data_IF_712929257388
#
_entry.id   IF_712929257388
#
_cell.length_a   1.000
_cell.length_b   1.000
_cell.length_c   1.000
_cell.angle_alpha   90.00
_cell.angle_beta   90.00
_cell.angle_gamma   90.00
#
_symmetry.space_group_name_H-M   'P 1'
#
loop_
_entity.id
_entity.type
_entity.pdbx_description
1 polymer ?
#
# COMPACT_ATOMS: atom_id res chain seq x y z
N UNK A 1 38.75 21.16 -30.10
CA UNK A 1 39.81 20.15 -30.39
C UNK A 1 39.13 18.85 -29.61
N UNK A 2 39.43 17.88 -30.65
CA UNK A 2 38.45 16.62 -30.11
C UNK A 2 39.16 16.21 -28.97
N UNK A 3 38.51 15.26 -28.51
CA UNK A 3 38.66 13.96 -27.63
C UNK A 3 37.82 12.83 -27.08
N UNK A 4 37.95 11.66 -27.52
CA UNK A 4 38.12 10.84 -27.87
C UNK A 4 37.26 9.34 -27.84
N UNK A 5 36.64 8.91 -28.37
CA UNK A 5 36.33 7.42 -27.68
C UNK A 5 36.87 6.58 -27.22
N UNK A 6 36.54 5.71 -26.44
CA UNK A 6 37.06 4.67 -25.95
C UNK A 6 35.99 3.51 -26.36
N UNK A 7 36.30 2.57 -27.70
CA UNK A 7 36.01 1.10 -28.13
C UNK A 7 36.39 0.07 -26.80
N UNK A 8 35.52 -0.96 -26.37
CA UNK A 8 35.62 -1.92 -25.85
C UNK A 8 35.24 -2.95 -27.27
N UNK A 9 36.11 -3.70 -27.60
CA UNK A 9 36.00 -4.78 -28.08
C UNK A 9 35.49 -5.72 -27.89
N UNK A 10 34.73 -6.49 -28.67
CA UNK A 10 33.76 -7.65 -28.50
C UNK A 10 34.78 -9.24 -28.18
N UNK A 11 33.53 -9.95 -27.22
CA UNK A 11 33.90 -11.14 -27.22
C UNK A 11 32.26 -12.05 -27.31
N UNK A 12 32.36 -13.04 -28.51
CA UNK A 12 31.21 -13.92 -28.57
C UNK A 12 29.68 -13.49 -28.13
N UNK A 13 28.70 -13.08 -29.09
CA UNK A 13 27.38 -14.63 -28.84
C UNK A 13 26.53 -13.96 -28.04
N UNK A 14 26.09 -12.50 -27.85
CA UNK A 14 24.70 -12.64 -27.12
C UNK A 14 24.08 -11.26 -27.69
N UNK A 15 22.83 -11.69 -28.67
CA UNK A 15 21.66 -11.47 -28.88
C UNK A 15 21.66 -10.00 -27.86
N UNK A 16 21.79 -8.59 -28.46
CA UNK A 16 21.32 -8.00 -26.94
C UNK A 16 20.13 -7.93 -26.71
N UNK A 17 20.00 -8.38 -25.40
CA UNK A 17 18.52 -8.27 -24.46
C UNK A 17 17.41 -6.83 -25.10
N UNK A 18 16.79 -7.15 -25.82
CA UNK A 18 16.49 -5.32 -26.02
C UNK A 18 15.53 -4.95 -24.80
N UNK A 19 15.95 -4.60 -23.80
CA UNK A 19 15.91 -3.81 -22.52
C UNK A 19 15.02 -2.73 -22.97
N UNK A 20 13.53 -3.34 -23.55
CA UNK A 20 12.71 -1.89 -23.28
C UNK A 20 12.01 -2.11 -21.91
N UNK A 21 12.71 -2.36 -20.91
CA UNK A 21 12.17 -2.09 -19.84
C UNK A 21 10.86 -1.07 -19.75
N UNK A 22 9.82 -1.29 -20.53
CA UNK A 22 8.39 -0.80 -20.30
C UNK A 22 8.79 0.19 -18.32
N UNK A 23 8.75 1.10 -18.83
CA UNK A 23 8.74 2.02 -17.31
C UNK A 23 7.11 2.11 -16.94
N UNK A 24 7.02 0.91 -16.77
CA UNK A 24 5.88 0.81 -15.56
C UNK A 24 5.30 2.17 -14.80
N UNK A 25 4.85 3.47 -15.74
CA UNK A 25 4.87 4.09 -14.55
C UNK A 25 2.92 4.42 -14.48
N UNK A 26 3.05 4.70 -13.10
CA UNK A 26 2.13 4.83 -12.43
C UNK A 26 1.04 6.23 -13.05
N UNK A 27 -0.11 6.15 -13.32
CA UNK A 27 -0.89 7.71 -13.91
C UNK A 27 -1.61 7.79 -12.54
N UNK A 28 -2.01 9.38 -11.89
CA UNK A 28 -2.72 9.59 -11.44
C UNK A 28 -4.13 9.95 -11.94
N UNK A 29 -5.05 9.14 -11.56
CA UNK A 29 -6.44 9.33 -11.72
C UNK A 29 -7.51 9.73 -10.70
N UNK A 30 -8.65 10.18 -10.81
CA UNK A 30 -9.54 10.95 -10.12
C UNK A 30 -10.12 9.29 -9.55
N UNK A 31 -10.80 9.63 -8.40
CA UNK A 31 -11.15 8.63 -7.60
C UNK A 31 -13.14 8.22 -8.22
N UNK A 32 -13.02 9.32 -8.49
CA UNK A 32 -14.58 9.30 -9.32
C UNK A 32 -14.55 8.14 -10.54
N UNK A 33 -13.63 7.94 -10.86
CA UNK A 33 -13.23 6.82 -12.30
C UNK A 33 -13.13 5.94 -11.83
N UNK A 34 -12.79 5.67 -11.20
CA UNK A 34 -12.30 3.72 -10.31
C UNK A 34 -13.25 3.40 -10.29
N UNK A 35 -13.14 1.92 -10.79
CA UNK A 35 -14.05 0.85 -10.94
C UNK A 35 -13.28 -0.47 -10.31
N UNK A 36 -14.23 -1.00 -9.13
CA UNK A 36 -13.49 -2.65 -8.60
C UNK A 36 -15.05 -2.60 -7.67
N UNK A 37 -14.86 -3.41 -6.88
CA UNK A 37 -15.58 -3.97 -6.24
C UNK A 37 -15.00 -4.14 -4.42
N UNK A 38 -14.98 -3.19 -3.66
CA UNK A 38 -14.25 -3.01 -2.34
C UNK A 38 -14.25 -4.22 -1.42
N UNK A 39 -15.30 -4.72 -1.63
CA UNK A 39 -15.15 -5.93 -0.56
C UNK A 39 -14.66 -7.23 -1.32
N UNK A 40 -14.25 -7.35 -2.25
CA UNK A 40 -12.84 -8.11 -2.93
C UNK A 40 -12.11 -7.99 -2.63
N UNK A 41 -11.79 -6.28 -2.87
CA UNK A 41 -9.94 -5.93 -2.73
C UNK A 41 -9.10 -5.99 -1.33
N UNK A 42 -10.49 -5.74 -0.44
CA UNK A 42 -10.16 -5.93 0.91
C UNK A 42 -10.01 -7.18 1.52
N UNK A 43 -11.07 -8.12 1.50
CA UNK A 43 -11.55 -9.29 1.97
C UNK A 43 -10.53 -10.42 1.18
N UNK A 44 -10.32 -10.33 -0.11
CA UNK A 44 -10.13 -11.41 -1.20
C UNK A 44 -8.86 -11.14 -1.93
N UNK A 45 -8.55 -10.08 -1.65
CA UNK A 45 -7.08 -9.58 -2.61
C UNK A 45 -6.28 -9.23 -1.38
N UNK A 46 -6.28 -8.77 -0.42
CA UNK A 46 -5.43 -7.59 0.32
C UNK A 46 -5.21 -6.31 -0.31
N UNK A 47 -4.69 -5.50 0.90
CA UNK A 47 -4.04 -4.50 0.57
C UNK A 47 -2.62 -4.41 1.30
N UNK A 48 -1.54 -3.89 1.07
CA UNK A 48 -0.39 -3.54 1.40
C UNK A 48 -0.75 -2.21 2.34
N UNK A 49 -0.33 -2.07 3.64
CA UNK A 49 -0.53 -0.88 4.29
C UNK A 49 1.03 -0.38 4.41
N UNK A 50 1.20 0.71 3.87
CA UNK A 50 2.84 1.11 4.39
C UNK A 50 3.11 2.65 4.60
N UNK A 51 3.91 2.83 5.17
CA UNK A 51 3.85 4.70 6.38
C UNK A 51 6.05 4.57 6.02
N UNK A 52 5.87 5.58 6.27
CA UNK A 52 7.48 6.45 5.79
C UNK A 52 8.08 6.92 5.58
N UNK A 53 9.12 7.42 5.21
CA UNK A 53 10.24 8.14 4.45
C UNK A 53 11.59 7.38 4.02
N UNK A 54 11.75 8.02 3.26
CA UNK A 54 13.51 7.89 2.83
C UNK A 54 14.06 7.99 4.09
N UNK A 55 13.96 9.46 4.87
CA UNK A 55 14.77 9.95 5.89
C UNK A 55 14.56 8.96 7.15
N UNK A 56 13.36 8.74 7.40
CA UNK A 56 13.07 8.11 8.90
C UNK A 56 13.06 6.62 8.71
N UNK A 57 13.47 5.94 7.28
CA UNK A 57 12.95 4.31 7.41
C UNK A 57 10.87 4.17 6.66
N UNK A 58 11.17 3.30 6.61
CA UNK A 58 9.41 2.64 6.25
C UNK A 58 9.13 1.43 6.65
N UNK A 59 7.87 0.78 6.79
CA UNK A 59 7.77 -0.41 6.86
C UNK A 59 6.12 -0.69 6.20
N UNK A 60 6.15 -1.95 5.81
CA UNK A 60 4.75 -2.08 5.06
C UNK A 60 4.13 -2.97 6.09
N UNK A 61 2.64 -3.67 6.17
CA UNK A 61 2.06 -5.45 6.23
C UNK A 61 1.05 -5.60 5.50
N UNK A 62 0.48 -6.57 5.17
CA UNK A 62 -0.64 -6.93 4.49
C UNK A 62 -1.90 -6.77 5.51
N UNK A 63 -3.28 -5.66 4.74
CA UNK A 63 -4.24 -5.94 5.95
C UNK A 63 -5.42 -6.41 4.92
N UNK A 64 -6.67 -6.74 5.82
CA UNK A 64 -8.01 -7.53 5.15
C UNK A 64 -9.04 -6.31 6.02
N UNK A 65 -8.73 -6.00 6.48
CA UNK A 65 -10.09 -5.37 7.42
C UNK A 65 -10.02 -3.66 7.03
N UNK A 66 -10.72 -3.17 6.81
CA UNK A 66 -10.85 -1.62 6.17
C UNK A 66 -12.25 -1.44 5.71
N UNK A 67 -12.08 -0.20 5.33
CA UNK A 67 -13.39 0.55 4.67
C UNK A 67 -13.25 1.31 3.53
N UNK A 68 -13.32 1.64 2.22
CA UNK A 68 -13.01 2.62 1.21
C UNK A 68 -14.62 3.48 0.94
N UNK A 69 -14.85 4.71 1.76
CA UNK A 69 -15.85 5.74 1.10
C UNK A 69 -15.47 7.23 1.12
N UNK A 70 -16.82 7.75 1.59
CA UNK A 70 -17.12 9.25 1.77
C UNK A 70 -17.21 9.52 3.61
N UNK A 71 -16.17 10.46 4.05
CA UNK A 71 -16.70 10.75 5.48
C UNK A 71 -16.54 12.02 5.81
N UNK A 72 -17.06 13.22 6.36
CA UNK A 72 -16.87 14.23 6.85
C UNK A 72 -17.45 15.23 5.47
N UNK A 73 -17.53 15.04 3.92
CA UNK A 73 -17.46 15.58 3.03
C UNK A 73 -18.64 14.95 1.49
N UNK A 74 -19.10 15.56 1.03
CA UNK A 74 -19.76 14.67 -0.09
C UNK A 74 -18.88 14.00 -1.31
N UNK A 75 -17.57 14.71 -1.71
CA UNK A 75 -16.78 14.33 -2.16
C UNK A 75 -15.40 14.53 -1.73
N UNK A 76 -15.13 13.78 -0.35
CA UNK A 76 -13.75 13.62 0.12
C UNK A 76 -13.84 12.20 0.15
N UNK A 77 -12.97 11.21 -0.26
CA UNK A 77 -13.13 9.99 -0.56
C UNK A 77 -12.11 9.60 0.90
N UNK A 78 -12.54 8.72 1.59
CA UNK A 78 -11.63 8.31 2.17
C UNK A 78 -11.55 6.72 2.36
N UNK A 79 -10.29 6.21 3.56
CA UNK A 79 -9.96 5.15 3.61
C UNK A 79 -9.73 5.06 5.09
N UNK A 80 -10.38 3.48 5.78
CA UNK A 80 -10.28 3.38 6.99
C UNK A 80 -9.71 2.13 7.39
N UNK A 81 -8.53 1.98 7.98
CA UNK A 81 -7.85 0.71 8.53
C UNK A 81 -7.84 0.45 9.97
N UNK A 82 -7.67 -0.54 9.76
CA UNK A 82 -7.25 -1.18 11.67
C UNK A 82 -5.60 -2.02 11.76
N UNK A 83 -5.30 -0.68 12.72
CA UNK A 83 -4.08 -1.83 13.06
C UNK A 83 -3.76 -2.07 14.01
N UNK A 84 -3.48 -3.89 14.94
CA UNK A 84 -3.03 -3.96 16.28
C UNK A 84 -2.11 -3.19 17.01
N UNK A 85 -2.18 -2.97 18.04
CA UNK A 85 -0.86 -2.58 18.50
C UNK A 85 0.58 -3.46 18.72
N UNK A 86 0.66 -4.66 18.41
CA UNK A 86 1.61 -5.46 18.28
C UNK A 86 2.05 -5.13 16.75
N UNK A 87 1.83 -4.47 15.74
CA UNK A 87 2.11 -4.58 14.35
C UNK A 87 3.35 -3.08 14.38
N UNK A 88 4.49 -3.74 13.99
CA UNK A 88 5.48 -3.16 13.70
C UNK A 88 5.14 -2.11 12.64
N UNK A 89 4.16 -2.26 11.76
CA UNK A 89 3.99 -0.83 10.76
C UNK A 89 2.87 0.07 11.48
N UNK A 90 2.14 -0.18 12.25
CA UNK A 90 1.75 0.71 13.34
C UNK A 90 2.85 1.70 14.02
N UNK A 91 3.70 1.62 13.93
CA UNK A 91 4.80 2.37 14.54
C UNK A 91 5.47 3.85 13.83
N UNK A 92 5.21 3.33 12.64
CA UNK A 92 5.44 4.26 11.51
C UNK A 92 4.40 4.70 10.88
N UNK A 93 2.97 4.70 11.04
CA UNK A 93 1.34 5.11 10.66
C UNK A 93 1.33 6.25 11.61
N UNK A 94 1.28 5.55 13.35
CA UNK A 94 1.39 6.39 14.25
C UNK A 94 2.15 7.71 14.24
N UNK A 95 3.39 8.02 13.43
CA UNK A 95 4.66 8.69 13.21
C UNK A 95 3.91 9.63 12.35
N UNK A 96 3.99 8.98 10.92
CA UNK A 96 3.50 9.65 9.93
C UNK A 96 2.65 10.33 9.35
N UNK A 97 2.29 11.33 9.00
CA UNK A 97 0.86 12.27 8.43
C UNK A 97 0.63 11.42 7.63
N UNK A 98 0.97 10.30 6.51
CA UNK A 98 0.38 9.48 5.89
C UNK A 98 0.64 8.08 5.32
N UNK A 99 -0.17 7.53 5.19
CA UNK A 99 0.00 6.41 4.85
C UNK A 99 -0.72 5.62 3.29
N UNK A 100 0.06 4.87 2.89
CA UNK A 100 -0.46 4.08 1.60
C UNK A 100 -1.35 2.84 1.72
N UNK A 101 -2.22 2.86 0.87
CA UNK A 101 -2.60 1.18 0.60
C UNK A 101 -2.12 0.89 -0.91
N UNK A 102 -1.53 -0.32 -0.83
CA UNK A 102 -1.09 -1.02 -1.95
C UNK A 102 -1.99 -2.04 -2.80
N UNK A 103 -2.87 -2.14 -3.67
CA UNK A 103 -3.21 -3.72 -4.15
C UNK A 103 -2.20 -3.90 -5.03
N UNK A 104 -2.00 -5.14 -4.82
CA UNK A 104 -1.17 -5.82 -5.61
C UNK A 104 -1.71 -6.93 -6.66
N UNK A 105 -0.77 -7.29 -7.94
CA UNK A 105 -1.08 -8.35 -8.43
C UNK A 105 -1.60 -10.22 -8.02
N UNK A 106 -2.02 -10.28 -8.22
CA UNK A 106 -2.32 -11.41 -7.96
C UNK A 106 -1.15 -12.55 -7.45
N UNK A 107 -0.01 -12.15 -8.27
CA UNK A 107 1.46 -13.01 -8.70
C UNK A 107 2.11 -12.70 -7.21
N UNK A 108 1.79 -12.27 -6.58
CA UNK A 108 2.42 -11.90 -5.14
C UNK A 108 1.54 -12.24 -4.43
N UNK A 109 0.62 -13.21 -4.23
CA UNK A 109 -0.12 -13.24 -3.51
C UNK A 109 0.77 -14.14 -2.10
N UNK A 110 1.85 -14.67 -2.27
CA UNK A 110 2.85 -15.52 -1.77
C UNK A 110 3.44 -14.72 -0.70
N UNK A 111 3.92 -13.42 -1.50
CA UNK A 111 4.63 -12.16 -0.80
C UNK A 111 3.74 -11.50 0.60
N UNK A 112 2.56 -10.88 -0.19
CA UNK A 112 2.12 -10.18 0.40
C UNK A 112 1.50 -11.00 2.07
N UNK A 113 1.29 -12.73 1.80
CA UNK A 113 1.33 -13.47 3.37
C UNK A 113 2.29 -13.69 3.70
N UNK A 114 3.56 -13.71 3.50
CA UNK A 114 4.82 -13.32 4.43
C UNK A 114 5.13 -11.80 5.11
N UNK A 115 4.54 -10.99 4.04
CA UNK A 115 4.84 -9.35 4.22
C UNK A 115 3.99 -9.37 5.59
N UNK A 116 2.71 -9.92 5.95
CA UNK A 116 1.79 -9.84 7.21
C UNK A 116 2.28 -11.07 8.09
N UNK A 117 3.09 -11.66 8.12
CA UNK A 117 3.25 -12.80 9.00
C UNK A 117 4.29 -12.31 9.61
N UNK A 118 5.52 -11.58 9.06
CA UNK A 118 6.92 -11.64 9.28
C UNK A 118 6.62 -9.98 10.16
N UNK A 119 7.36 -9.49 10.67
CA UNK A 119 7.98 -8.55 11.42
C UNK A 119 9.07 -7.91 10.63
N UNK A 120 9.23 -6.29 10.48
CA UNK A 120 9.81 -5.86 9.93
C UNK A 120 11.01 -4.97 10.86
N UNK A 121 10.51 -5.56 12.17
CA UNK A 121 11.85 -5.77 13.18
C UNK A 121 12.90 -6.27 13.34
N UNK A 122 12.37 -7.71 12.72
CA UNK A 122 13.60 -8.98 13.20
C UNK A 122 14.53 -9.12 11.79
N UNK A 123 13.26 -8.41 10.71
CA UNK A 123 14.28 -8.63 9.23
C UNK A 123 14.11 -7.80 8.33
N UNK A 124 14.84 -7.45 6.80
CA UNK A 124 14.77 -6.65 6.05
C UNK A 124 13.21 -7.41 4.65
N UNK A 125 12.04 -7.45 5.61
CA UNK A 125 10.80 -8.39 4.77
C UNK A 125 10.65 -7.72 3.62
N UNK A 126 10.65 -6.27 3.59
CA UNK A 126 10.45 -5.28 2.05
C UNK A 126 11.04 -5.67 0.86
N UNK A 127 12.64 -6.05 0.92
CA UNK A 127 13.62 -6.24 0.16
C UNK A 127 13.53 -7.88 0.08
N UNK A 128 13.34 -8.65 0.61
CA UNK A 128 12.92 -10.20 0.25
C UNK A 128 11.59 -10.32 0.40
N UNK A 129 10.59 -10.13 -0.31
CA UNK A 129 9.60 -10.07 -0.94
C UNK A 129 9.96 -9.66 -2.41
N UNK A 130 11.11 -8.81 -2.36
CA UNK A 130 11.30 -8.20 -3.94
C UNK A 130 10.70 -7.11 -4.25
N UNK A 131 10.21 -6.34 -3.39
CA UNK A 131 9.08 -5.33 -3.32
C UNK A 131 10.37 -3.70 -4.07
N UNK A 132 10.21 -3.02 -4.77
CA UNK A 132 10.83 -2.05 -5.08
C UNK A 132 9.99 -0.73 -4.27
N UNK A 133 10.81 -0.23 -3.45
CA UNK A 133 10.50 1.22 -3.00
C UNK A 133 10.10 2.47 -3.76
N UNK A 134 9.11 3.31 -3.42
CA UNK A 134 8.46 4.80 -4.06
C UNK A 134 8.46 5.63 -3.14
N UNK A 135 9.50 6.69 -2.95
CA UNK A 135 9.39 7.31 -2.41
C UNK A 135 8.75 8.69 -2.93
N UNK A 136 7.13 9.41 -2.39
CA UNK A 136 6.63 10.20 -3.67
C UNK A 136 5.55 11.14 -2.15
N UNK A 137 5.48 12.08 -2.37
CA UNK A 137 4.31 12.53 -1.51
C UNK A 137 4.15 13.02 -0.16
N UNK A 138 5.47 12.73 0.52
CA UNK A 138 5.76 12.43 2.04
C UNK A 138 5.16 10.52 2.25
N UNK A 139 4.72 10.25 1.01
CA UNK A 139 4.94 8.49 1.80
C UNK A 139 5.45 7.40 1.07
N UNK A 140 5.15 6.55 0.95
CA UNK A 140 6.18 5.11 0.46
C UNK A 140 4.83 4.23 0.25
N UNK A 141 5.00 4.01 -1.39
CA UNK A 141 4.75 2.95 -2.16
C UNK A 141 5.24 1.79 -2.93
N UNK A 142 4.84 1.10 -3.61
CA UNK A 142 5.59 0.01 -4.65
C UNK A 142 5.60 -0.08 -6.10
N UNK A 143 6.65 -0.30 -6.98
CA UNK A 143 6.43 -0.43 -7.91
C UNK A 143 5.75 -1.36 -8.59
N UNK A 144 5.48 -2.10 -7.80
CA UNK A 144 4.98 -3.29 -8.73
C UNK A 144 3.09 -2.87 -8.20
N UNK A 145 3.14 -2.34 -7.48
CA UNK A 145 1.45 -2.18 -7.20
C UNK A 145 0.79 -1.65 -8.45
N UNK A 146 -0.59 -2.13 -8.63
CA UNK A 146 -1.22 -2.12 -9.82
C UNK A 146 -2.28 -0.71 -9.49
N UNK A 147 -2.51 -0.83 -8.07
CA UNK A 147 -3.75 0.49 -7.82
C UNK A 147 -2.66 1.14 -6.63
N UNK A 148 -2.91 2.45 -5.73
CA UNK A 148 -2.21 3.09 -4.60
C UNK A 148 -3.32 4.05 -4.58
N UNK A 149 -3.76 4.00 -3.07
CA UNK A 149 -4.21 5.03 -2.36
C UNK A 149 -3.16 5.85 -2.01
N UNK A 150 -2.81 7.29 -2.03
CA UNK A 150 -2.10 7.82 -0.91
C UNK A 150 -3.28 8.55 0.24
N UNK A 151 -3.09 8.46 1.26
CA UNK A 151 -3.72 8.36 2.20
C UNK A 151 -3.41 9.69 3.25
N UNK A 152 -4.13 10.82 3.56
CA UNK A 152 -3.61 11.78 4.48
C UNK A 152 -4.50 11.08 5.78
N UNK A 153 -3.51 11.40 7.11
CA UNK A 153 -4.22 10.94 8.32
C UNK A 153 -5.11 12.10 8.74
N UNK A 154 -6.30 11.71 8.90
CA UNK A 154 -7.18 12.87 9.48
C UNK A 154 -8.00 12.54 11.15
N UNK A 155 -8.08 11.26 11.00
CA UNK A 155 -8.73 10.97 12.78
C UNK A 155 -8.06 9.52 13.06
N UNK A 156 -7.63 9.46 14.19
CA UNK A 156 -6.87 7.94 14.98
C UNK A 156 -7.83 8.06 15.91
N UNK A 157 -8.67 7.14 16.38
CA UNK A 157 -9.45 6.12 17.74
C UNK A 157 -8.67 4.93 17.97
N UNK A 158 -8.82 4.65 19.25
CA UNK A 158 -9.01 2.96 19.45
C UNK A 158 -10.20 2.46 19.55
N UNK A 159 -9.96 1.22 19.15
CA UNK A 159 -11.71 0.35 19.50
C UNK A 159 -11.48 0.21 21.08
N UNK A 160 -13.45 -0.01 21.71
CA UNK A 160 -13.10 0.04 22.84
C UNK A 160 -13.72 -1.17 23.10
N UNK A 161 -14.07 -1.73 24.37
CA UNK A 161 -14.48 -3.05 24.86
C UNK A 161 -16.21 -2.84 24.85
N UNK A 162 -16.42 -1.51 25.40
CA UNK A 162 -17.61 -0.79 25.94
C UNK A 162 -18.54 -0.69 24.15
N UNK A 163 -17.60 -0.24 23.17
CA UNK A 163 -18.38 0.06 21.99
C UNK A 163 -18.80 -1.66 21.36
N UNK A 164 -19.13 -2.66 21.48
CA UNK A 164 -18.90 -4.01 21.22
C UNK A 164 -20.45 -3.82 21.79
N UNK A 165 -21.46 -4.12 20.67
CA UNK A 165 -22.94 -4.27 21.22
C UNK A 165 -23.17 -5.65 21.42
N UNK A 166 -22.23 -6.69 20.06
CA UNK A 166 -22.38 -8.06 20.14
C UNK A 166 -20.80 -8.49 20.59
N UNK A 167 -21.29 -8.98 22.01
CA UNK A 167 -19.76 -9.61 22.95
C UNK A 167 -18.85 -10.33 22.61
N UNK A 168 -19.96 -11.04 21.62
CA UNK A 168 -18.83 -12.55 21.33
C UNK A 168 -18.03 -11.96 19.91
N UNK A 169 -18.41 -11.31 19.50
CA UNK A 169 -17.43 -10.34 18.18
C UNK A 169 -16.35 -10.25 19.31
N UNK A 170 -16.64 -9.49 20.34
CA UNK A 170 -15.05 -9.21 21.24
C UNK A 170 -14.26 -10.57 21.59
N UNK A 171 -14.83 -11.11 22.01
CA UNK A 171 -14.05 -12.64 22.70
C UNK A 171 -13.70 -13.16 22.06
N UNK A 172 -14.20 -13.00 20.45
CA UNK A 172 -13.17 -14.02 19.55
C UNK A 172 -12.27 -13.46 18.84
N UNK A 173 -12.65 -12.07 18.15
CA UNK A 173 -11.87 -11.02 17.77
C UNK A 173 -10.43 -10.83 18.80
N UNK A 174 -10.46 -10.69 19.90
CA UNK A 174 -10.12 -9.96 20.63
C UNK A 174 -9.49 -10.58 22.07
N UNK A 175 -9.12 -12.22 22.15
CA UNK A 175 -9.00 -12.66 23.69
C UNK A 175 -7.27 -12.30 24.71
N UNK A 176 -6.98 -11.54 24.00
CA UNK A 176 -5.90 -10.87 24.51
C UNK A 176 -5.65 -9.52 24.48
N UNK A 177 -6.90 -8.93 24.41
CA UNK A 177 -7.65 -7.21 24.34
C UNK A 177 -6.51 -6.67 23.92
N UNK A 178 -6.06 -6.93 22.94
CA UNK A 178 -5.16 -6.21 21.88
C UNK A 178 -5.68 -5.39 20.59
N UNK A 179 -6.75 -4.66 21.21
CA UNK A 179 -7.70 -4.14 19.98
C UNK A 179 -7.02 -3.23 19.32
N UNK A 180 -7.52 -2.95 17.97
CA UNK A 180 -7.13 -2.51 17.19
C UNK A 180 -7.29 -0.58 17.12
N UNK A 181 -6.15 0.01 16.56
CA UNK A 181 -6.04 1.05 16.34
C UNK A 181 -7.07 1.43 15.20
N UNK A 182 -8.14 2.42 14.52
CA UNK A 182 -8.70 2.89 13.73
C UNK A 182 -8.11 3.84 13.59
N UNK A 183 -7.64 3.89 11.84
CA UNK A 183 -7.37 4.99 11.64
C UNK A 183 -7.89 6.00 10.00
N UNK A 184 -8.56 6.81 9.77
CA UNK A 184 -9.32 7.56 9.23
C UNK A 184 -8.14 8.51 7.99
N UNK A 185 -8.08 7.92 7.08
CA UNK A 185 -6.86 8.46 6.14
C UNK A 185 -8.30 9.41 4.76
N UNK A 186 -8.25 10.60 4.72
CA UNK A 186 -8.45 11.01 3.38
C UNK A 186 -7.45 10.60 1.99
N UNK A 187 -8.08 10.20 0.98
CA UNK A 187 -7.57 9.70 -0.54
C UNK A 187 -7.18 11.38 -0.72
N UNK A 188 -5.82 11.35 -0.77
CA UNK A 188 -5.35 12.67 -1.68
C UNK A 188 -5.15 12.47 -3.26
N UNK A 189 -4.48 11.43 -3.40
CA UNK A 189 -4.30 10.83 -5.04
C UNK A 189 -4.58 9.42 -5.05
N UNK A 190 -4.61 8.69 -6.46
CA UNK A 190 -4.61 8.03 -6.32
C UNK A 190 -4.08 7.65 -7.75
N UNK A 191 -3.12 6.46 -7.54
CA UNK A 191 -2.67 6.11 -8.47
C UNK A 191 -2.81 4.43 -9.22
N UNK A 192 -3.03 4.60 -10.85
CA UNK A 192 -3.14 3.36 -11.37
C UNK A 192 -1.90 2.61 -12.49
N UNK A 193 -1.89 1.79 -12.33
CA UNK A 193 -0.54 1.32 -13.42
C UNK A 193 -1.24 1.32 -14.67
N UNK A 194 -2.22 0.36 -14.30
CA UNK A 194 -3.10 -0.06 -15.41
C UNK A 194 -4.42 -0.02 -15.84
N UNK A 195 -4.89 0.45 -16.95
CA UNK A 195 -6.34 1.27 -16.65
C UNK A 195 -7.59 0.39 -16.00
N UNK A 196 -7.31 -1.16 -15.63
CA UNK A 196 -7.87 -2.15 -15.07
C UNK A 196 -9.01 -2.07 -14.33
N UNK A 197 -8.17 -0.50 -13.74
CA UNK A 197 -9.22 0.11 -12.66
C UNK A 197 -10.23 1.29 -12.50
N UNK A 198 -9.98 1.66 -14.15
CA UNK A 198 -10.66 2.75 -14.58
C UNK A 198 -11.63 2.31 -15.42
N UNK A 199 -12.54 3.04 -15.22
CA UNK A 199 -13.79 3.55 -16.11
C UNK A 199 -14.02 4.54 -16.91
N UNK A 200 -13.69 3.78 -18.17
CA UNK A 200 -13.47 5.04 -19.70
C UNK A 200 -15.42 5.63 -19.87
N UNK A 201 -16.11 5.10 -19.43
CA UNK A 201 -17.37 5.63 -19.43
C UNK A 201 -17.70 6.87 -18.64
N UNK A 202 -16.58 7.46 -17.44
CA UNK A 202 -16.97 8.37 -16.47
C UNK A 202 -16.60 9.52 -16.58
N UNK A 203 -15.45 9.84 -18.19
CA UNK A 203 -15.29 11.04 -18.45
C UNK A 203 -16.18 12.18 -18.81
#
# INVERSE_FOLDING_TARGET
MYLDSAQVYSGAGHTPLNLNEHIISMKEVSYKELKFNPFNLLGKEWMLISAGSEQTGCNTMTISWGHLGCLWGHNDPTAVVYLRPSRYTKTFVDREDYFTLCVMDESFRKQMAYLGSVSGRDEDKIGKAGLTKVFADNSVYFKEAKLVFICKKEYVAELQESGFIDKDIFHQAYPLKDLHTMYVGKIEKVLVRDDEYVDDNVR
#
